data_IF_650933604940
#
_entry.id   IF_650933604940
#
_cell.length_a   1.000
_cell.length_b   1.000
_cell.length_c   1.000
_cell.angle_alpha   90.00
_cell.angle_beta   90.00
_cell.angle_gamma   90.00
#
_symmetry.space_group_name_H-M   'P 1'
#
loop_
_entity.id
_entity.type
_entity.pdbx_description
1 polymer ?
#
# COMPACT_ATOMS: atom_id res chain seq x y z
N UNK A 1 8.38 17.86 40.56
CA UNK A 1 8.58 18.73 39.35
C UNK A 1 8.47 17.59 37.90
N UNK A 2 7.98 18.00 37.02
CA UNK A 2 7.55 17.47 35.93
C UNK A 2 8.87 16.89 34.69
N UNK A 3 9.09 15.59 34.82
CA UNK A 3 9.70 15.62 33.92
C UNK A 3 9.14 15.64 32.46
N UNK A 4 9.10 16.67 31.95
CA UNK A 4 9.15 16.78 30.68
C UNK A 4 9.50 15.70 29.12
N UNK A 5 9.33 14.88 28.98
CA UNK A 5 9.88 14.13 27.75
C UNK A 5 9.42 14.88 26.75
N UNK A 6 10.83 15.33 26.08
CA UNK A 6 10.43 15.99 25.20
C UNK A 6 10.57 15.67 23.81
N UNK A 7 9.94 15.48 22.59
CA UNK A 7 9.72 14.77 21.33
C UNK A 7 11.21 14.70 20.42
N UNK A 8 12.13 15.61 21.14
CA UNK A 8 13.32 16.01 20.15
C UNK A 8 14.75 15.29 20.56
N UNK A 9 14.69 14.63 22.24
CA UNK A 9 15.67 13.63 22.52
C UNK A 9 15.57 12.24 22.18
N UNK A 10 14.97 11.55 21.31
CA UNK A 10 14.64 10.66 20.58
C UNK A 10 15.99 10.45 19.18
N UNK A 11 16.78 9.67 19.14
CA UNK A 11 17.90 9.70 18.18
C UNK A 11 17.40 9.30 17.13
N UNK A 12 16.63 10.45 16.15
CA UNK A 12 16.38 10.20 14.63
C UNK A 12 17.55 9.77 14.34
N UNK A 13 18.19 8.08 14.00
CA UNK A 13 18.66 7.68 13.19
C UNK A 13 18.50 8.24 11.56
N UNK A 14 19.50 8.74 10.94
CA UNK A 14 19.13 8.79 9.55
C UNK A 14 18.99 7.54 9.01
N UNK A 15 17.78 7.65 8.41
CA UNK A 15 17.04 6.35 7.89
C UNK A 15 17.57 6.33 6.19
N UNK A 16 19.20 6.23 5.90
CA UNK A 16 19.51 5.72 5.28
C UNK A 16 19.14 4.96 4.09
N UNK A 17 18.24 4.46 4.03
CA UNK A 17 17.46 3.50 3.59
C UNK A 17 16.19 4.24 2.18
N UNK A 18 17.05 4.54 0.86
CA UNK A 18 16.53 4.96 0.06
C UNK A 18 15.46 3.34 -0.02
N UNK A 19 13.99 3.80 0.17
CA UNK A 19 13.27 3.00 -0.69
C UNK A 19 13.45 2.99 -2.18
N UNK A 20 14.41 2.78 -2.65
CA UNK A 20 14.29 2.78 -4.07
C UNK A 20 12.74 2.17 -4.35
N UNK A 21 12.47 2.82 -5.26
CA UNK A 21 10.81 2.14 -5.34
C UNK A 21 11.29 0.78 -6.05
N UNK A 22 11.56 -0.26 -5.91
CA UNK A 22 11.96 -1.47 -6.32
C UNK A 22 11.04 -1.55 -7.89
N UNK A 23 11.87 -1.97 -9.12
CA UNK A 23 11.50 -1.81 -10.26
C UNK A 23 9.50 -2.63 -10.01
N UNK A 24 8.85 -1.94 -10.30
CA UNK A 24 7.50 -2.89 -10.49
C UNK A 24 7.06 -3.97 -9.93
N UNK A 25 6.24 -4.07 -8.87
CA UNK A 25 5.21 -4.93 -8.35
C UNK A 25 4.52 -5.48 -9.41
N UNK A 26 4.77 -5.94 -10.50
CA UNK A 26 3.97 -6.58 -11.39
C UNK A 26 2.79 -7.63 -11.07
N UNK A 27 1.94 -6.89 -11.29
CA UNK A 27 0.53 -7.55 -10.72
C UNK A 27 0.10 -8.56 -11.54
N UNK A 28 0.29 -9.97 -11.10
CA UNK A 28 -0.30 -11.21 -12.00
C UNK A 28 -1.14 -11.35 -12.66
N UNK A 29 -1.09 -12.21 -13.75
CA UNK A 29 -1.76 -11.96 -15.58
C UNK A 29 -3.38 -12.20 -14.96
N UNK A 30 -3.87 -12.94 -13.58
CA UNK A 30 -4.50 -13.15 -12.92
C UNK A 30 -5.52 -12.46 -11.97
N UNK A 31 -4.78 -11.47 -11.57
CA UNK A 31 -5.01 -10.91 -10.17
C UNK A 31 -6.22 -10.06 -10.11
N UNK A 32 -6.96 -9.93 -8.87
CA UNK A 32 -7.91 -9.43 -8.35
C UNK A 32 -7.87 -8.61 -7.37
N UNK A 33 -8.35 -7.75 -7.67
CA UNK A 33 -8.40 -6.49 -6.60
C UNK A 33 -9.55 -6.37 -5.71
N UNK A 34 -10.61 -7.22 -5.72
CA UNK A 34 -11.47 -7.31 -4.53
C UNK A 34 -11.31 -8.54 -3.81
N UNK A 35 -10.84 -9.47 -4.37
CA UNK A 35 -10.02 -10.47 -3.48
C UNK A 35 -8.67 -10.57 -3.09
N UNK A 36 -8.26 -9.96 -3.38
CA UNK A 36 -6.61 -9.32 -2.89
C UNK A 36 -7.32 -8.42 -1.52
N UNK A 37 -7.99 -7.44 -1.38
CA UNK A 37 -8.83 -6.91 -0.34
C UNK A 37 -9.42 -7.69 0.53
N UNK A 38 -10.12 -8.44 0.03
CA UNK A 38 -10.49 -9.56 1.13
C UNK A 38 -9.64 -10.52 1.69
N UNK A 39 -8.32 -11.10 0.88
CA UNK A 39 -6.93 -11.39 1.99
C UNK A 39 -6.36 -10.12 2.83
N UNK A 40 -6.19 -9.33 2.91
CA UNK A 40 -5.79 -8.30 3.46
C UNK A 40 -6.76 -8.19 4.65
N UNK A 41 -8.23 -8.03 4.43
CA UNK A 41 -9.14 -8.17 5.41
C UNK A 41 -8.82 -8.96 6.64
N UNK A 42 -8.73 -10.51 5.88
CA UNK A 42 -8.90 -11.80 6.46
C UNK A 42 -7.66 -11.85 7.67
N UNK A 43 -6.52 -11.54 7.23
CA UNK A 43 -5.12 -11.29 7.64
C UNK A 43 -4.70 -9.89 8.98
N UNK A 44 -5.95 -9.16 8.73
CA UNK A 44 -6.18 -7.53 9.64
C UNK A 44 -6.97 -8.52 10.92
N UNK A 45 -7.97 -9.05 10.62
CA UNK A 45 -8.72 -9.59 11.50
C UNK A 45 -8.43 -10.61 12.33
N UNK A 46 -7.57 -11.43 11.76
CA UNK A 46 -6.96 -12.53 12.69
C UNK A 46 -5.92 -11.73 13.23
N UNK A 47 -4.95 -11.16 12.89
CA UNK A 47 -3.96 -9.94 13.66
C UNK A 47 -4.85 -9.47 14.95
N UNK A 48 -5.59 -8.68 14.61
CA UNK A 48 -7.16 -8.18 15.97
C UNK A 48 -7.76 -8.82 16.88
N UNK A 49 -8.01 -10.41 16.49
CA UNK A 49 -8.44 -11.05 17.53
C UNK A 49 -7.27 -11.96 18.37
N UNK A 50 -6.05 -12.00 18.17
CA UNK A 50 -4.47 -12.21 19.01
C UNK A 50 -4.31 -13.50 18.99
N UNK A 51 -4.91 -14.35 17.83
CA UNK A 51 -4.85 -15.86 17.60
C UNK A 51 -3.30 -16.21 17.17
N UNK A 52 -2.83 -15.49 16.89
CA UNK A 52 -1.10 -15.43 16.19
C UNK A 52 -0.42 -15.40 17.11
N UNK A 53 0.81 -16.25 17.02
CA UNK A 53 2.04 -15.99 17.84
C UNK A 53 2.75 -14.66 17.33
N UNK A 54 3.44 -14.17 18.16
CA UNK A 54 4.27 -13.24 17.54
C UNK A 54 5.14 -13.35 16.72
N UNK A 55 5.68 -14.34 16.54
CA UNK A 55 6.32 -14.72 15.09
C UNK A 55 5.53 -14.67 13.65
N UNK A 56 4.06 -15.52 14.04
CA UNK A 56 3.31 -15.40 12.99
C UNK A 56 2.81 -14.36 12.45
N UNK A 57 2.50 -13.44 13.17
CA UNK A 57 1.82 -11.78 13.58
C UNK A 57 2.99 -11.48 12.11
N UNK A 58 4.05 -11.38 12.17
CA UNK A 58 5.50 -10.67 11.59
C UNK A 58 5.03 -11.44 10.09
N UNK A 59 5.30 -12.67 9.47
CA UNK A 59 4.80 -13.25 8.62
C UNK A 59 3.05 -12.85 7.93
N UNK A 60 2.10 -12.90 8.60
CA UNK A 60 1.16 -12.43 8.08
C UNK A 60 1.00 -10.80 7.50
N UNK A 61 1.64 -9.91 8.48
CA UNK A 61 1.87 -8.80 7.77
C UNK A 61 2.45 -8.08 6.89
N UNK A 62 3.76 -9.12 6.36
CA UNK A 62 5.14 -9.32 5.48
C UNK A 62 4.08 -9.88 4.28
N UNK A 63 2.50 -10.32 4.55
CA UNK A 63 2.30 -10.54 3.25
C UNK A 63 0.42 -9.84 3.24
N UNK A 64 0.76 -8.83 4.08
CA UNK A 64 -0.50 -7.61 3.48
C UNK A 64 -0.11 -6.90 3.14
N UNK A 65 1.37 -6.03 3.46
CA UNK A 65 2.43 -5.40 2.81
C UNK A 65 2.50 -5.36 1.26
N UNK A 66 2.98 -7.03 0.82
CA UNK A 66 2.75 -7.20 0.01
C UNK A 66 1.61 -7.10 -1.31
N UNK A 67 0.37 -7.52 -0.44
CA UNK A 67 -0.70 -7.43 -1.47
C UNK A 67 -1.53 -5.65 -1.58
N UNK A 68 -1.10 -5.22 -0.10
CA UNK A 68 -1.37 -3.76 -0.23
C UNK A 68 -0.59 -2.90 -1.67
N UNK A 69 1.02 -3.20 -1.77
CA UNK A 69 1.27 -2.73 -2.70
C UNK A 69 0.83 -2.90 -4.24
N UNK A 70 0.42 -4.06 -4.03
CA UNK A 70 -0.20 -4.85 -5.54
C UNK A 70 -1.34 -4.12 -6.06
N UNK A 71 -1.95 -3.91 -4.51
CA UNK A 71 -3.43 -2.79 -4.97
C UNK A 71 -3.12 -1.55 -5.13
N UNK A 72 -2.16 -0.64 -4.38
CA UNK A 72 -1.23 0.69 -5.01
C UNK A 72 -1.17 0.12 -6.51
N UNK A 73 -0.13 -0.59 -6.95
CA UNK A 73 0.21 -0.84 -8.67
C UNK A 73 -1.21 -0.84 -8.95
N UNK A 74 -2.27 -1.44 -8.82
CA UNK A 74 -3.27 -1.40 -9.40
C UNK A 74 -4.00 -0.24 -9.60
N UNK A 75 -4.06 0.55 -8.77
CA UNK A 75 -5.03 1.70 -8.78
C UNK A 75 -3.94 2.85 -9.88
N UNK A 76 -3.06 2.85 -9.44
CA UNK A 76 -1.83 3.66 -10.00
C UNK A 76 -2.18 3.21 -11.46
N UNK A 77 -1.87 2.04 -12.42
CA UNK A 77 -2.59 1.92 -13.47
C UNK A 77 -3.88 2.72 -13.89
N UNK A 78 -4.71 2.24 -13.12
CA UNK A 78 -5.95 2.41 -13.31
C UNK A 78 -5.98 4.34 -13.45
N UNK A 79 -5.74 4.71 -12.30
CA UNK A 79 -5.93 6.66 -12.24
C UNK A 79 -5.49 6.96 -13.78
N UNK A 80 -3.94 6.38 -14.17
CA UNK A 80 -3.72 6.42 -15.44
C UNK A 80 -4.40 6.67 -16.58
N UNK A 81 -5.13 5.58 -16.31
CA UNK A 81 -5.87 5.08 -17.58
C UNK A 81 -7.24 6.16 -17.79
N UNK A 82 -7.60 6.51 -16.51
CA UNK A 82 -8.91 7.50 -16.33
C UNK A 82 -8.72 8.60 -17.21
N UNK A 83 -7.48 9.17 -16.55
CA UNK A 83 -7.14 10.23 -16.95
C UNK A 83 -6.91 10.36 -18.45
N UNK A 84 -6.23 9.75 -18.95
CA UNK A 84 -6.21 9.35 -20.35
C UNK A 84 -7.40 10.03 -21.15
N UNK A 85 -8.82 8.90 -20.42
CA UNK A 85 -9.75 8.63 -21.04
C UNK A 85 -10.51 10.61 -21.23
N UNK A 86 -10.29 10.80 -19.90
CA UNK A 86 -10.99 12.25 -19.54
C UNK A 86 -10.11 13.41 -20.56
N UNK A 87 -8.89 13.19 -21.14
CA UNK A 87 -8.02 14.44 -22.27
C UNK A 87 -8.90 13.73 -23.04
N UNK A 88 -8.87 13.11 -23.75
CA UNK A 88 -9.65 12.30 -25.34
C UNK A 88 -10.74 13.04 -25.53
N UNK A 89 -11.73 12.77 -24.15
CA UNK A 89 -13.08 13.42 -24.35
C UNK A 89 -13.08 15.11 -24.06
N UNK A 90 -12.17 15.43 -23.43
CA UNK A 90 -12.39 16.90 -23.74
C UNK A 90 -11.71 17.55 -24.63
N UNK A 91 -10.89 16.40 -25.39
CA UNK A 91 -10.21 17.58 -26.85
C UNK A 91 -11.09 17.03 -27.92
N UNK A 92 -11.89 15.75 -27.82
CA UNK A 92 -13.19 15.92 -29.20
C UNK A 92 -14.20 16.80 -28.51
N UNK A 93 -14.66 17.39 -27.69
CA UNK A 93 -15.53 18.01 -26.93
C UNK A 93 -15.04 19.70 -27.77
N UNK A 94 -13.83 20.00 -27.43
CA UNK A 94 -13.39 21.57 -27.58
C UNK A 94 -13.04 21.68 -29.65
N UNK A 95 -13.24 20.57 -30.10
CA UNK A 95 -13.57 20.37 -31.57
C UNK A 95 -14.74 20.50 -32.30
N UNK A 96 -15.79 20.66 -31.37
CA UNK A 96 -16.96 20.79 -31.61
C UNK A 96 -17.53 21.96 -31.51
#
# INVERSE_FOLDING_TARGET
MNNLFNSSDIPVQPVDGEHSPSPHSSVPPNWNYEATVAEIETIINRIEMGELELAEVFGQFAIAVERLRQCEAFLNRQQQQVDLLVETLLDESDLL
#
